data_IF_182515026076
#
_entry.id   IF_182515026076
#
_cell.length_a   1.000
_cell.length_b   1.000
_cell.length_c   1.000
_cell.angle_alpha   90.00
_cell.angle_beta   90.00
_cell.angle_gamma   90.00
#
_symmetry.space_group_name_H-M   'P 1'
#
loop_
_entity.id
_entity.type
_entity.pdbx_description
1 polymer ?
#
# COMPACT_ATOMS: atom_id res chain seq x y z
N UNK A 1 23.36 22.10 -31.61
CA UNK A 1 22.20 21.57 -30.93
C UNK A 1 22.89 21.12 -29.58
N UNK A 2 22.49 22.02 -28.74
CA UNK A 2 22.62 22.32 -27.20
C UNK A 2 21.88 21.58 -26.05
N UNK A 3 22.27 20.50 -25.91
CA UNK A 3 21.43 19.59 -24.92
C UNK A 3 21.60 20.55 -24.05
N UNK A 4 20.32 21.16 -23.69
CA UNK A 4 20.16 21.93 -21.96
C UNK A 4 20.15 20.31 -21.26
N UNK A 5 21.03 20.26 -20.55
CA UNK A 5 21.30 19.22 -19.12
C UNK A 5 19.88 20.25 -18.16
N UNK A 6 18.74 19.51 -18.01
CA UNK A 6 17.73 19.50 -17.22
C UNK A 6 18.07 19.97 -15.98
N UNK A 7 18.62 20.77 -14.98
CA UNK A 7 19.15 20.76 -14.06
C UNK A 7 18.12 20.22 -12.91
N UNK A 8 18.57 19.35 -12.23
CA UNK A 8 17.72 18.46 -11.21
C UNK A 8 17.56 19.55 -10.29
N UNK A 9 15.80 19.72 -10.32
CA UNK A 9 15.53 20.84 -8.97
C UNK A 9 14.91 19.68 -7.91
N UNK A 10 15.52 20.03 -6.61
CA UNK A 10 15.03 18.87 -5.36
C UNK A 10 13.68 19.37 -5.04
N UNK A 11 12.51 18.65 -4.95
CA UNK A 11 11.60 18.56 -4.34
C UNK A 11 10.82 20.13 -3.67
N UNK A 12 11.88 20.53 -2.53
CA UNK A 12 11.68 21.18 -1.90
C UNK A 12 12.19 23.05 -2.38
N UNK A 13 12.85 23.04 -3.83
CA UNK A 13 13.16 23.94 -4.44
C UNK A 13 11.54 24.15 -5.32
N UNK A 14 10.68 23.70 -5.32
CA UNK A 14 9.62 24.01 -6.21
C UNK A 14 8.63 25.10 -5.47
N UNK A 15 7.73 25.36 -6.47
CA UNK A 15 6.14 26.09 -6.12
C UNK A 15 6.23 25.10 -4.94
N UNK A 16 5.55 26.00 -3.79
CA UNK A 16 4.80 25.28 -2.56
C UNK A 16 3.58 24.60 -3.08
N UNK A 17 2.76 24.94 -3.68
CA UNK A 17 1.83 24.49 -4.22
C UNK A 17 1.91 23.43 -5.32
N UNK A 18 3.16 22.81 -6.06
CA UNK A 18 3.61 21.33 -6.60
C UNK A 18 4.09 20.94 -5.78
N UNK A 19 4.65 21.23 -4.51
CA UNK A 19 5.01 20.01 -3.55
C UNK A 19 3.94 19.24 -3.30
N UNK A 20 4.44 17.64 -3.40
CA UNK A 20 3.46 16.74 -3.02
C UNK A 20 2.82 16.71 -1.69
N UNK A 21 3.42 17.10 -0.37
CA UNK A 21 3.63 17.12 0.87
C UNK A 21 2.16 18.88 0.93
N UNK A 22 2.86 19.72 0.76
CA UNK A 22 1.86 20.99 0.97
C UNK A 22 0.87 21.20 -0.41
N UNK A 23 0.88 20.51 -1.23
CA UNK A 23 -0.33 20.65 -1.86
C UNK A 23 -1.24 19.46 -1.22
N UNK A 24 -0.76 18.36 -0.23
CA UNK A 24 -2.05 17.63 0.36
C UNK A 24 -2.79 18.15 1.48
N UNK A 25 -1.53 19.52 2.11
CA UNK A 25 -1.81 19.87 3.18
C UNK A 25 -3.24 21.06 2.48
N UNK A 26 -2.75 21.46 1.82
CA UNK A 26 -3.66 22.56 1.52
C UNK A 26 -4.64 22.40 0.42
N UNK A 27 -5.01 21.64 -0.55
CA UNK A 27 -6.06 21.14 -1.28
C UNK A 27 -6.58 19.41 -1.02
N UNK A 28 -6.04 18.78 -0.17
CA UNK A 28 -6.96 17.33 -0.21
C UNK A 28 -5.87 16.36 -0.75
N UNK A 29 -5.96 15.57 -0.40
CA UNK A 29 -5.39 13.69 -1.30
C UNK A 29 -6.10 13.59 -2.60
N UNK A 30 -7.11 13.98 -2.68
CA UNK A 30 -8.23 14.06 -3.90
C UNK A 30 -7.45 14.91 -5.33
N UNK A 31 -6.68 15.13 -4.95
CA UNK A 31 -6.33 16.36 -6.29
C UNK A 31 -4.88 15.73 -6.59
N UNK A 32 -3.93 14.87 -5.64
CA UNK A 32 -2.90 14.15 -6.02
C UNK A 32 -3.12 13.23 -6.98
N UNK A 33 -1.93 12.97 -7.84
CA UNK A 33 -1.92 11.89 -8.34
C UNK A 33 -1.49 10.65 -7.92
N UNK A 34 -1.23 9.28 -8.32
CA UNK A 34 -0.66 7.88 -7.18
C UNK A 34 0.62 8.31 -7.48
N UNK A 35 1.13 9.29 -8.23
CA UNK A 35 2.87 9.52 -8.07
C UNK A 35 3.13 10.39 -7.29
N UNK A 36 2.12 11.28 -6.59
CA UNK A 36 2.35 12.15 -5.58
C UNK A 36 1.98 11.52 -4.36
N UNK A 37 0.99 10.77 -4.02
CA UNK A 37 0.67 10.25 -3.05
C UNK A 37 1.99 8.91 -2.79
N UNK A 38 2.14 8.53 -3.50
CA UNK A 38 3.42 7.17 -3.48
C UNK A 38 4.56 8.12 -3.16
N UNK A 39 4.69 8.97 -3.70
CA UNK A 39 6.20 9.90 -3.08
C UNK A 39 6.32 10.30 -1.81
N UNK A 40 5.08 10.57 -1.38
CA UNK A 40 5.25 11.06 0.17
C UNK A 40 5.27 10.19 1.06
N UNK A 41 4.60 9.00 0.43
CA UNK A 41 5.16 7.70 1.76
C UNK A 41 6.36 7.02 1.72
N UNK A 42 6.74 7.69 0.12
CA UNK A 42 8.58 7.28 0.10
C UNK A 42 9.60 8.30 1.07
N UNK A 43 8.78 9.05 1.47
CA UNK A 43 9.71 10.42 1.56
C UNK A 43 10.57 11.08 0.97
N UNK A 44 11.69 10.16 0.89
CA UNK A 44 12.70 11.13 0.17
C UNK A 44 13.04 10.11 -0.94
N UNK A 45 14.15 10.26 -1.86
CA UNK A 45 14.09 10.00 -3.03
C UNK A 45 15.57 9.66 -2.95
N UNK A 46 16.90 9.25 -4.34
CA UNK A 46 18.03 8.79 -3.95
C UNK A 46 18.63 10.33 -3.81
N UNK A 47 19.66 10.08 -3.07
CA UNK A 47 20.76 11.26 -2.71
C UNK A 47 22.33 11.05 -3.15
N UNK A 48 22.85 11.07 -4.25
CA UNK A 48 24.36 10.75 -4.71
C UNK A 48 24.69 11.10 -5.74
N UNK A 49 26.24 11.36 -5.68
CA UNK A 49 26.98 11.59 -7.13
C UNK A 49 26.72 10.36 -7.95
N UNK A 50 25.46 11.23 -9.25
CA UNK A 50 25.79 10.39 -10.27
C UNK A 50 24.29 9.58 -10.67
N UNK A 51 23.87 9.79 -9.70
CA UNK A 51 21.97 9.31 -10.18
C UNK A 51 20.76 10.22 -9.43
N UNK A 52 20.68 11.67 -9.35
CA UNK A 52 19.89 11.85 -8.27
C UNK A 52 18.27 11.55 -8.64
N UNK A 53 17.46 11.43 -7.88
CA UNK A 53 16.16 10.58 -8.53
C UNK A 53 15.52 11.22 -7.50
N UNK A 54 14.08 11.85 -7.19
CA UNK A 54 13.33 12.15 -6.48
C UNK A 54 12.71 11.18 -6.03
N UNK A 55 11.65 11.83 -4.73
CA UNK A 55 10.36 10.62 -4.41
C UNK A 55 9.85 10.69 -5.20
N UNK A 56 9.38 11.75 -6.00
CA UNK A 56 8.26 11.47 -7.55
C UNK A 56 8.67 10.79 -8.61
N UNK A 57 9.79 10.91 -8.87
CA UNK A 57 10.74 10.11 -9.92
C UNK A 57 10.90 8.52 -9.34
N UNK A 58 10.88 8.05 -7.96
CA UNK A 58 11.10 6.83 -7.54
C UNK A 58 9.84 6.47 -7.60
N UNK A 59 8.45 6.92 -7.14
CA UNK A 59 7.09 6.68 -7.43
C UNK A 59 6.68 6.49 -8.61
N UNK A 60 7.04 7.87 -10.07
CA UNK A 60 7.07 7.23 -11.71
C UNK A 60 7.46 6.18 -11.72
N UNK A 61 8.85 5.71 -11.65
CA UNK A 61 9.52 4.48 -12.07
C UNK A 61 8.84 3.09 -11.47
N UNK A 62 8.54 2.91 -10.23
CA UNK A 62 7.40 1.61 -9.36
C UNK A 62 6.22 1.60 -10.56
N UNK A 63 5.31 2.95 -10.56
CA UNK A 63 4.31 3.08 -11.05
C UNK A 63 4.19 2.01 -13.09
N UNK A 64 5.24 2.87 -13.58
CA UNK A 64 5.55 2.24 -14.76
C UNK A 64 6.14 0.76 -14.76
N UNK A 65 7.06 0.50 -13.77
CA UNK A 65 7.35 -1.03 -13.63
C UNK A 65 6.57 -2.15 -13.41
N UNK A 66 5.30 -1.93 -12.47
CA UNK A 66 4.48 -2.31 -12.06
C UNK A 66 3.10 -2.10 -12.69
N UNK A 67 2.58 -1.14 -13.81
CA UNK A 67 1.20 -1.10 -14.53
C UNK A 67 0.18 -0.79 -13.93
N UNK A 68 0.49 -1.17 -12.95
CA UNK A 68 -0.98 -1.07 -12.35
C UNK A 68 -0.91 -0.77 -10.81
N UNK A 69 -1.37 -0.26 -9.72
CA UNK A 69 -1.73 0.04 -8.27
C UNK A 69 -1.82 -1.49 -7.91
N UNK A 70 -3.04 -2.53 -8.33
CA UNK A 70 -3.06 -3.82 -7.61
C UNK A 70 -1.77 -4.36 -7.66
N UNK A 71 -0.97 -4.33 -9.11
CA UNK A 71 0.33 -5.45 -8.82
C UNK A 71 1.34 -4.49 -7.97
N UNK A 72 1.69 -3.49 -8.23
CA UNK A 72 2.50 -3.13 -7.17
C UNK A 72 2.07 -3.16 -5.55
N UNK A 73 0.83 -2.98 -4.97
CA UNK A 73 0.35 -3.61 -4.20
C UNK A 73 1.02 -5.23 -3.22
N UNK A 74 0.32 -5.98 -4.28
CA UNK A 74 0.42 -7.45 -4.99
C UNK A 74 1.79 -8.35 -4.54
N UNK A 75 2.55 -7.02 -4.93
CA UNK A 75 4.11 -7.34 -4.61
C UNK A 75 4.84 -7.90 -3.61
N UNK A 76 5.58 -8.90 -3.47
CA UNK A 76 6.80 -8.88 -2.24
C UNK A 76 6.98 -7.80 -1.85
N UNK A 77 7.80 -7.97 -0.32
CA UNK A 77 8.59 -7.10 0.54
C UNK A 77 10.26 -7.00 -0.41
N UNK A 78 10.97 -8.06 -0.74
CA UNK A 78 11.56 -8.58 -1.38
C UNK A 78 12.01 -7.91 -3.01
N UNK A 79 11.07 -7.98 -3.58
CA UNK A 79 10.93 -8.09 -5.41
C UNK A 79 10.77 -5.95 -4.99
N UNK A 80 10.16 -5.85 -4.23
CA UNK A 80 10.06 -4.19 -4.06
C UNK A 80 11.13 -3.74 -3.22
N UNK A 81 11.80 -4.46 -2.46
CA UNK A 81 13.34 -4.38 -1.63
C UNK A 81 14.31 -3.86 -3.18
N UNK A 82 14.10 -4.74 -4.14
CA UNK A 82 15.91 -4.91 -4.91
C UNK A 82 15.42 -3.86 -6.27
N UNK A 83 14.51 -2.90 -6.04
CA UNK A 83 14.49 -1.97 -6.49
C UNK A 83 15.34 -0.86 -6.74
N UNK A 84 16.22 -0.19 -6.89
CA UNK A 84 17.00 0.53 -6.96
C UNK A 84 15.96 1.75 -6.15
N UNK A 85 16.97 2.32 -4.51
CA UNK A 85 15.89 3.42 -4.09
C UNK A 85 15.00 3.30 -3.27
N UNK A 86 14.57 2.19 -3.76
CA UNK A 86 13.63 0.94 -2.43
C UNK A 86 14.35 0.72 -1.15
N UNK A 87 14.62 -0.21 -1.66
CA UNK A 87 15.33 -1.15 -0.50
C UNK A 87 13.96 -1.64 0.61
N UNK A 88 14.43 -2.59 1.31
CA UNK A 88 13.69 -2.99 3.04
C UNK A 88 13.06 -1.66 3.33
N UNK A 89 13.19 -0.67 3.80
CA UNK A 89 12.62 0.04 4.05
C UNK A 89 11.39 0.82 3.57
N UNK A 90 11.60 1.26 2.36
CA UNK A 90 10.71 1.80 1.38
C UNK A 90 9.66 0.62 1.05
N UNK A 91 10.31 -0.27 0.78
CA UNK A 91 9.35 -1.54 0.60
C UNK A 91 8.79 -1.97 1.75
N UNK A 92 8.73 -1.78 3.13
CA UNK A 92 8.49 -1.92 4.37
C UNK A 92 6.94 -1.08 4.28
N UNK A 93 7.34 0.31 4.28
CA UNK A 93 6.52 1.56 4.04
C UNK A 93 4.94 1.58 3.32
N UNK A 94 5.75 1.13 2.22
CA UNK A 94 4.68 0.77 0.98
C UNK A 94 3.69 -0.41 1.40
N UNK A 95 4.29 -1.32 2.16
CA UNK A 95 3.05 -2.45 2.54
C UNK A 95 2.43 -1.86 3.57
N UNK A 96 3.05 -1.50 4.83
CA UNK A 96 2.24 -0.62 5.50
C UNK A 96 1.08 -0.26 5.01
N UNK A 97 1.43 1.17 4.51
CA UNK A 97 0.41 2.09 3.87
C UNK A 97 -0.67 1.02 3.32
N UNK A 98 -0.47 0.06 2.56
CA UNK A 98 -1.46 -0.68 1.52
C UNK A 98 -2.29 -1.72 2.81
N UNK A 99 -1.55 -2.06 3.67
CA UNK A 99 -2.27 -3.08 4.71
C UNK A 99 -3.08 -1.96 5.25
N UNK A 100 -2.68 -0.77 6.11
CA UNK A 100 -3.49 0.16 6.66
C UNK A 100 -4.80 0.65 5.80
N UNK A 101 -4.84 0.39 4.33
CA UNK A 101 -5.92 1.32 3.89
C UNK A 101 -6.51 -0.32 3.76
N UNK A 102 -6.12 -1.64 3.64
CA UNK A 102 -7.49 -2.79 3.51
C UNK A 102 -8.11 -3.04 5.31
N UNK A 103 -7.70 -2.13 6.29
CA UNK A 103 -7.56 -2.77 7.57
C UNK A 103 -8.89 -1.38 7.54
N UNK A 104 -8.83 -0.58 7.22
CA UNK A 104 -9.52 1.20 7.09
C UNK A 104 -11.09 0.14 6.27
N UNK A 105 -10.70 -0.62 5.51
CA UNK A 105 -11.85 -0.67 4.30
C UNK A 105 -12.63 -2.08 5.02
N UNK A 106 -11.63 -2.91 5.93
CA UNK A 106 -12.79 -3.98 7.05
C UNK A 106 -13.22 -3.34 8.10
N UNK A 107 -12.68 -2.46 8.84
CA UNK A 107 -13.23 -1.27 9.88
C UNK A 107 -14.95 -1.58 9.85
N UNK A 108 -15.57 -1.93 11.06
CA UNK A 108 -16.77 -1.65 11.08
C UNK A 108 -16.83 -0.73 12.76
N UNK A 109 -17.36 0.41 12.51
CA UNK A 109 -17.52 1.22 13.54
C UNK A 109 -17.22 0.52 15.24
N UNK A 110 -16.10 0.67 15.23
CA UNK A 110 -15.78 0.27 16.63
C UNK A 110 -14.98 -0.95 16.93
N UNK A 111 -14.58 -1.52 18.04
CA UNK A 111 -14.37 -2.88 18.84
C UNK A 111 -15.57 -3.90 18.99
N UNK A 112 -16.29 -3.71 17.96
CA UNK A 112 -17.63 -4.20 18.25
C UNK A 112 -18.17 -5.16 17.19
N UNK A 113 -17.53 -5.68 15.89
CA UNK A 113 -18.01 -5.95 15.11
C UNK A 113 -18.81 -7.26 15.32
N UNK A 114 -20.18 -6.86 14.60
CA UNK A 114 -21.26 -7.96 15.01
C UNK A 114 -22.00 -7.77 13.47
N UNK A 115 -21.84 -9.17 13.44
CA UNK A 115 -22.20 -9.89 11.86
C UNK A 115 -23.71 -10.01 11.56
N UNK A 116 -24.55 -9.42 10.97
CA UNK A 116 -26.08 -9.51 11.00
C UNK A 116 -26.62 -10.62 10.07
N UNK A 117 -25.69 -10.64 8.73
CA UNK A 117 -25.39 -11.39 7.81
C UNK A 117 -24.28 -12.11 7.08
N UNK A 118 -24.46 -13.09 6.09
CA UNK A 118 -23.22 -13.24 5.66
C UNK A 118 -22.60 -12.39 4.46
N UNK A 119 -23.46 -11.16 4.15
CA UNK A 119 -22.59 -10.32 3.53
C UNK A 119 -22.14 -9.18 4.11
N UNK A 120 -22.46 -8.93 5.60
CA UNK A 120 -21.59 -8.65 6.32
C UNK A 120 -20.43 -9.10 6.82
N UNK A 121 -19.83 -10.14 6.70
CA UNK A 121 -18.66 -10.88 7.33
C UNK A 121 -18.43 -10.86 5.85
N UNK A 122 -18.31 -11.17 4.84
CA UNK A 122 -17.98 -11.04 3.62
C UNK A 122 -17.39 -9.17 3.28
N UNK A 123 -18.06 -8.42 3.68
CA UNK A 123 -17.49 -7.20 3.36
C UNK A 123 -16.47 -6.93 4.03
N UNK A 124 -16.11 -7.57 5.94
CA UNK A 124 -15.44 -7.72 6.50
C UNK A 124 -13.81 -8.27 6.11
N UNK A 125 -14.23 -9.27 6.15
CA UNK A 125 -13.25 -10.64 5.46
C UNK A 125 -11.99 -10.01 4.16
N UNK A 126 -13.17 -9.60 3.23
CA UNK A 126 -12.76 -9.40 1.28
C UNK A 126 -11.72 -8.92 1.80
N UNK A 127 -11.46 -7.48 1.96
CA UNK A 127 -10.49 -6.27 1.95
C UNK A 127 -9.03 -7.24 2.12
N UNK A 128 -9.45 -8.24 3.22
CA UNK A 128 -7.97 -8.78 4.10
C UNK A 128 -7.77 -10.03 3.59
N UNK A 129 -8.74 -10.42 2.89
CA UNK A 129 -8.23 -12.00 2.08
C UNK A 129 -8.15 -11.83 0.92
N UNK A 130 -8.78 -11.36 -0.14
CA UNK A 130 -8.53 -11.01 -1.27
C UNK A 130 -7.57 -11.47 -2.27
N UNK A 131 -6.50 -10.79 -1.54
CA UNK A 131 -5.05 -10.17 -2.45
C UNK A 131 -3.97 -11.46 -1.82
N UNK A 132 -4.74 -12.60 -0.70
CA UNK A 132 -3.29 -13.55 -0.18
C UNK A 132 -2.90 -14.61 -1.35
N UNK A 133 -1.61 -14.38 -1.64
CA UNK A 133 -1.00 -15.49 -2.41
C UNK A 133 -1.33 -16.76 -2.03
N UNK A 134 -1.89 -17.16 -0.47
CA UNK A 134 -2.50 -18.35 0.15
C UNK A 134 -4.02 -18.30 0.34
N UNK A 135 -4.38 -19.67 -0.02
CA UNK A 135 -5.33 -19.79 0.54
C UNK A 135 -5.54 -19.97 2.28
N UNK A 136 -6.27 -19.66 2.86
CA UNK A 136 -6.59 -19.70 4.13
C UNK A 136 -8.14 -19.86 4.86
N UNK A 137 -8.06 -21.38 5.59
CA UNK A 137 -9.30 -21.47 5.91
C UNK A 137 -9.69 -20.85 7.51
N UNK A 138 -10.06 -19.78 7.82
CA UNK A 138 -10.60 -19.03 9.08
C UNK A 138 -11.62 -19.53 9.77
N UNK A 139 -11.58 -20.23 11.07
CA UNK A 139 -12.57 -20.26 11.93
C UNK A 139 -12.61 -19.03 12.64
N UNK A 140 -14.21 -18.05 12.63
CA UNK A 140 -14.81 -16.90 13.11
C UNK A 140 -15.68 -17.47 14.18
N UNK A 141 -15.67 -17.22 15.55
CA UNK A 141 -16.14 -17.90 16.96
C UNK A 141 -17.09 -16.21 17.39
N UNK A 142 -18.27 -16.66 17.08
CA UNK A 142 -19.07 -15.62 17.73
C UNK A 142 -19.92 -15.68 18.80
N UNK A 143 -20.08 -15.00 19.69
CA UNK A 143 -21.09 -14.75 20.74
C UNK A 143 -22.98 -14.64 20.19
N UNK A 144 -23.35 -14.69 20.98
CA UNK A 144 -25.03 -14.59 21.00
C UNK A 144 -25.90 -13.75 20.59
N UNK A 145 -24.52 -12.51 20.29
CA UNK A 145 -24.73 -11.11 19.73
C UNK A 145 -24.33 -11.35 18.24
N UNK A 146 -23.77 -11.93 18.00
CA UNK A 146 -22.83 -12.11 16.52
C UNK A 146 -21.67 -11.19 16.73
N UNK A 147 -21.30 -10.97 17.96
CA UNK A 147 -19.86 -10.81 17.29
C UNK A 147 -18.88 -11.15 17.45
N UNK A 148 -17.79 -10.63 17.06
CA UNK A 148 -16.35 -12.06 17.54
C UNK A 148 -15.93 -11.95 18.42
N UNK A 149 -15.80 -12.71 19.15
CA UNK A 149 -14.93 -13.50 20.43
C UNK A 149 -13.73 -13.77 20.10
N UNK A 150 -13.14 -14.80 18.72
CA UNK A 150 -11.76 -15.03 18.57
C UNK A 150 -11.89 -15.62 16.97
N UNK A 151 -10.58 -15.09 16.38
CA UNK A 151 -10.82 -15.68 15.14
C UNK A 151 -9.23 -16.46 15.20
N UNK A 152 -9.53 -17.69 14.36
CA UNK A 152 -8.45 -18.64 14.68
C UNK A 152 -8.32 -19.31 12.29
N UNK A 153 -7.08 -18.84 12.30
CA UNK A 153 -6.66 -19.64 10.61
C UNK A 153 -6.42 -21.01 11.33
N UNK A 154 -7.41 -21.93 10.54
CA UNK A 154 -6.88 -23.26 10.80
C UNK A 154 -6.21 -23.99 9.72
N UNK A 155 -5.83 -23.37 8.66
CA UNK A 155 -5.48 -24.05 7.89
C UNK A 155 -5.13 -22.62 6.61
N UNK A 156 -3.98 -22.76 5.89
CA UNK A 156 -3.33 -22.11 4.84
C UNK A 156 -2.74 -22.93 3.68
N UNK A 157 -3.30 -22.72 2.58
CA UNK A 157 -3.18 -23.42 1.45
C UNK A 157 -1.60 -23.52 1.42
N UNK A 158 -1.37 -24.90 0.96
CA UNK A 158 0.44 -25.41 0.25
C UNK A 158 0.23 -25.92 -1.20
N UNK A 159 0.99 -25.97 -2.02
CA UNK A 159 0.50 -26.07 -3.73
C UNK A 159 -0.42 -27.55 -4.07
N UNK A 160 -0.97 -28.08 -3.18
CA UNK A 160 -1.69 -29.47 -3.85
C UNK A 160 -2.89 -29.52 -2.82
N UNK A 161 -3.01 -29.38 -1.06
CA UNK A 161 -4.34 -29.36 -0.28
C UNK A 161 -5.08 -28.91 0.07
N UNK A 162 -5.71 -28.76 0.61
CA UNK A 162 -6.29 -28.24 2.17
C UNK A 162 -6.57 -29.64 3.24
N UNK A 163 -5.83 -29.64 3.79
CA UNK A 163 -5.78 -30.94 4.60
C UNK A 163 -6.63 -30.06 5.78
N UNK A 164 -8.30 -30.61 6.18
CA UNK A 164 -8.97 -30.18 7.06
C UNK A 164 -9.06 -31.40 7.78
#
# INVERSE_FOLDING_TARGET
MHEQKYQYLPINKWPADERPREKLIKFGCEILTNSELLAIILRTGISGKGNKQSALDLAKNLLTKYDSLKRLCDESISELAEMKGIGWIKAAQIKAAVEFGRRVVSEKNGNNTSFKCSEEVANYYIPLLKDLKKEQFRLVLLNIKNKIIREVMISQGSLTSSIV
#
